data_IF_152334677798
#
_entry.id   IF_152334677798
#
_cell.length_a   1.000
_cell.length_b   1.000
_cell.length_c   1.000
_cell.angle_alpha   90.00
_cell.angle_beta   90.00
_cell.angle_gamma   90.00
#
_symmetry.space_group_name_H-M   'P 1'
#
loop_
_entity.id
_entity.type
_entity.pdbx_description
1 polymer ?
#
# COMPACT_ATOMS: atom_id res chain seq x y z
N UNK A 1 5.72 10.83 -21.20
CA UNK A 1 6.61 10.27 -21.47
C UNK A 1 7.82 10.35 -20.01
N UNK A 2 6.66 10.32 -18.93
CA UNK A 2 7.51 10.57 -17.41
C UNK A 2 8.29 9.17 -17.76
N UNK A 3 9.73 9.24 -16.89
CA UNK A 3 10.71 7.88 -16.49
C UNK A 3 9.82 7.43 -15.35
N UNK A 4 9.31 6.39 -15.36
CA UNK A 4 9.36 6.00 -14.15
C UNK A 4 10.69 5.31 -14.01
N UNK A 5 11.53 5.80 -13.39
CA UNK A 5 12.71 5.87 -12.92
C UNK A 5 12.69 4.62 -11.98
N UNK A 6 13.04 3.24 -12.71
CA UNK A 6 13.44 2.12 -12.18
C UNK A 6 14.72 1.51 -11.52
N UNK A 7 14.95 3.10 -10.40
CA UNK A 7 15.43 2.71 -9.42
C UNK A 7 15.01 1.62 -8.57
N UNK A 8 15.33 0.01 -8.22
CA UNK A 8 14.47 -0.77 -7.88
C UNK A 8 14.32 -0.03 -6.16
N UNK A 9 13.24 0.32 -5.63
CA UNK A 9 13.18 0.55 -4.36
C UNK A 9 12.58 -0.48 -3.77
N UNK A 10 12.84 0.06 -2.63
CA UNK A 10 12.01 -1.93 -1.33
C UNK A 10 11.16 -0.66 -0.46
N UNK A 11 10.04 -0.96 -0.13
CA UNK A 11 9.17 -0.09 0.57
C UNK A 11 9.69 -0.72 2.39
N UNK A 12 10.37 -1.76 2.47
CA UNK A 12 11.10 -1.88 3.61
C UNK A 12 11.87 -0.85 3.95
N UNK A 13 12.90 -0.54 2.83
CA UNK A 13 13.93 0.81 3.11
C UNK A 13 13.62 1.83 3.70
N UNK A 14 12.41 2.25 2.76
CA UNK A 14 11.23 3.26 2.59
C UNK A 14 10.66 3.50 4.04
N UNK A 15 10.04 2.65 4.97
CA UNK A 15 10.19 2.16 5.88
C UNK A 15 10.80 2.14 7.67
N UNK A 16 11.64 1.48 7.45
CA UNK A 16 12.54 0.66 8.07
C UNK A 16 13.97 1.87 8.20
N UNK A 17 14.12 2.51 7.30
CA UNK A 17 15.99 3.62 7.39
C UNK A 17 15.12 4.97 8.07
N UNK A 18 16.28 5.24 8.83
CA UNK A 18 15.77 6.47 9.91
C UNK A 18 16.38 7.94 7.99
N UNK A 19 15.41 8.08 7.84
CA UNK A 19 15.29 8.83 6.17
C UNK A 19 14.82 10.48 6.99
N UNK A 20 15.24 11.47 6.76
CA UNK A 20 14.78 12.87 6.77
C UNK A 20 13.82 13.17 5.64
N UNK A 21 13.21 14.34 5.63
CA UNK A 21 11.41 14.79 5.15
C UNK A 21 12.37 14.67 3.21
N UNK A 22 13.87 15.07 3.27
CA UNK A 22 14.53 15.54 1.97
C UNK A 22 14.93 14.68 1.28
N UNK A 23 14.94 13.11 2.15
CA UNK A 23 15.63 11.82 1.93
C UNK A 23 14.42 10.61 1.45
N UNK A 24 13.49 10.96 2.04
CA UNK A 24 12.29 10.04 1.78
C UNK A 24 11.46 10.51 0.61
N UNK A 25 10.94 9.62 0.34
CA UNK A 25 10.25 9.41 -0.97
C UNK A 25 9.31 9.47 -0.77
N UNK A 26 8.28 9.12 0.66
CA UNK A 26 7.09 8.76 1.18
C UNK A 26 5.74 9.61 0.63
N UNK A 27 6.39 10.40 0.55
CA UNK A 27 5.52 12.19 -0.40
C UNK A 27 5.12 11.83 -1.69
N UNK A 28 5.85 11.21 -2.16
CA UNK A 28 5.10 10.57 -3.94
C UNK A 28 4.27 9.62 -3.73
N UNK A 29 3.01 10.28 -4.42
CA UNK A 29 1.93 9.38 -4.29
C UNK A 29 2.15 7.75 -4.81
N UNK A 30 3.19 7.90 -5.85
CA UNK A 30 3.45 6.73 -6.13
C UNK A 30 4.22 5.54 -5.15
N UNK A 31 4.94 6.32 -4.41
CA UNK A 31 5.55 5.56 -3.33
C UNK A 31 4.73 5.04 -1.88
N UNK A 32 3.86 6.05 -1.71
CA UNK A 32 2.83 6.59 -0.58
C UNK A 32 1.95 5.07 -0.86
N UNK A 33 1.09 5.38 -1.76
CA UNK A 33 -0.15 4.45 -2.10
C UNK A 33 0.41 2.82 -1.62
N UNK A 34 1.16 2.37 -2.68
CA UNK A 34 1.85 0.99 -1.98
C UNK A 34 2.36 1.01 -0.51
N UNK A 35 2.99 2.14 -0.17
CA UNK A 35 3.27 1.42 1.74
C UNK A 35 2.45 1.53 1.98
N UNK A 36 1.39 2.48 2.48
CA UNK A 36 -0.21 2.82 2.96
C UNK A 36 -1.12 1.18 2.72
N UNK A 37 -1.16 0.50 1.72
CA UNK A 37 -1.75 -0.13 1.63
C UNK A 37 -1.29 -1.83 2.52
N UNK A 38 0.06 -1.75 1.79
CA UNK A 38 0.91 -2.77 2.88
C UNK A 38 0.80 -2.51 4.64
N UNK A 39 0.93 -1.31 4.87
CA UNK A 39 0.58 -1.19 6.47
C UNK A 39 -0.43 -1.40 6.58
N UNK A 40 -1.51 -1.06 6.17
CA UNK A 40 -3.10 -1.45 6.45
C UNK A 40 -3.62 -2.91 6.35
N UNK A 41 -2.65 -3.75 5.63
CA UNK A 41 -2.91 -4.85 5.20
C UNK A 41 -2.02 -5.56 6.35
N UNK A 42 -0.85 -5.08 7.22
CA UNK A 42 -0.59 -5.71 8.04
C UNK A 42 -1.16 -5.36 9.33
N UNK A 43 -1.53 -4.41 9.51
CA UNK A 43 -2.05 -3.95 10.92
C UNK A 43 -3.35 -4.92 10.60
N UNK A 44 -3.94 -4.85 9.68
CA UNK A 44 -5.23 -5.88 10.00
C UNK A 44 -5.16 -7.67 10.15
N UNK A 45 -4.09 -7.88 9.75
CA UNK A 45 -3.44 -9.04 9.72
C UNK A 45 -3.28 -9.16 11.25
N UNK A 46 -2.24 -8.43 12.18
CA UNK A 46 -2.23 -8.53 12.62
C UNK A 46 -2.94 -8.45 13.93
N UNK A 47 -4.35 -7.79 13.89
CA UNK A 47 -5.53 -8.02 14.50
C UNK A 47 -5.68 -9.06 14.48
N UNK A 48 -6.61 -9.94 13.29
CA UNK A 48 -6.58 -11.36 12.88
C UNK A 48 -5.83 -12.36 13.68
N UNK A 49 -4.32 -12.03 13.98
CA UNK A 49 -3.79 -13.01 14.69
C UNK A 49 -3.84 -13.12 15.83
N UNK A 50 -4.71 -11.47 16.48
CA UNK A 50 -5.17 -11.97 17.40
C UNK A 50 -6.64 -12.13 17.96
N UNK A 51 -7.03 -12.67 16.89
CA UNK A 51 -8.66 -13.05 16.56
C UNK A 51 -10.01 -12.29 16.74
N UNK A 52 -9.26 -11.20 16.61
CA UNK A 52 -9.63 -9.74 16.39
C UNK A 52 -10.26 -9.47 14.92
N UNK A 53 -11.87 -10.06 14.18
CA UNK A 53 -11.97 -9.94 13.25
C UNK A 53 -12.64 -8.32 12.77
N UNK A 54 -12.55 -7.86 11.48
CA UNK A 54 -13.68 -6.71 11.08
C UNK A 54 -15.44 -7.52 10.66
N UNK A 55 -15.90 -6.53 11.65
CA UNK A 55 -17.22 -6.58 11.17
C UNK A 55 -18.15 -6.14 10.11
N UNK A 56 -17.27 -4.82 10.16
CA UNK A 56 -17.76 -3.65 8.82
C UNK A 56 -16.17 -3.10 8.77
N UNK A 57 -16.20 -2.80 7.57
CA UNK A 57 -14.77 -2.37 6.93
C UNK A 57 -15.45 -0.75 6.35
N UNK A 58 -14.76 0.36 6.49
CA UNK A 58 -14.97 1.69 5.88
C UNK A 58 -13.56 2.10 4.91
N UNK A 59 -13.89 2.64 3.98
CA UNK A 59 -12.42 3.40 3.43
C UNK A 59 -12.81 4.81 2.97
N UNK A 60 -11.57 5.73 2.94
CA UNK A 60 -10.77 6.75 2.59
C UNK A 60 -10.02 7.08 1.49
N UNK A 61 -10.75 7.96 0.11
CA UNK A 61 -10.24 7.95 -1.10
C UNK A 61 -8.96 6.89 -1.70
N UNK A 62 -8.11 6.39 -1.58
CA UNK A 62 -7.81 4.81 -2.26
C UNK A 62 -7.59 4.57 -1.04
N UNK A 63 -7.94 4.06 0.25
CA UNK A 63 -8.27 2.94 1.08
C UNK A 63 -9.07 1.76 0.82
N UNK A 64 -9.73 1.80 -0.78
CA UNK A 64 -10.49 1.10 -1.22
C UNK A 64 -9.57 -0.23 -1.45
N UNK A 65 -8.73 -0.48 -2.06
CA UNK A 65 -7.64 -1.52 -2.58
C UNK A 65 -7.61 -2.49 -1.25
N UNK A 66 -7.32 -1.51 -0.13
CA UNK A 66 -7.14 -2.37 1.39
C UNK A 66 -8.11 -3.00 1.79
N UNK A 67 -8.88 -1.79 1.63
CA UNK A 67 -10.36 -2.96 2.02
C UNK A 67 -11.15 -4.25 1.43
N UNK A 68 -10.87 -4.03 -0.49
CA UNK A 68 -11.19 -5.16 -1.03
C UNK A 68 -10.57 -6.27 -0.75
N UNK A 69 -8.80 -5.95 -0.58
CA UNK A 69 -8.04 -7.23 -0.06
C UNK A 69 -8.47 -7.85 1.31
N UNK A 70 -8.74 -6.60 2.02
CA UNK A 70 -8.88 -7.75 3.34
C UNK A 70 -10.41 -8.66 3.45
N UNK A 71 -11.48 -7.96 2.44
CA UNK A 71 -12.61 -8.68 2.65
C UNK A 71 -13.00 -10.12 2.12
N UNK A 72 -12.25 -10.01 0.43
CA UNK A 72 -11.56 -10.91 -0.98
C UNK A 72 -10.27 -12.15 -0.05
N UNK A 73 -9.68 -11.74 1.15
CA UNK A 73 -9.10 -12.94 1.91
C UNK A 73 -7.98 -13.70 0.73
N UNK A 74 -6.87 -12.76 -0.03
CA UNK A 74 -5.70 -12.81 0.17
C UNK A 74 -5.19 -13.34 -1.69
N UNK A 75 -5.65 -12.85 -2.15
CA UNK A 75 -4.92 -12.77 -3.16
C UNK A 75 -4.33 -11.50 -3.60
N UNK A 76 -2.79 -11.49 -3.19
CA UNK A 76 -1.98 -10.17 -3.30
C UNK A 76 -1.15 -9.87 -4.27
N UNK A 77 -0.98 -11.10 -4.63
CA UNK A 77 -0.70 -10.67 -6.78
C UNK A 77 -1.68 -9.80 -6.86
N UNK A 78 -2.85 -10.36 -7.75
CA UNK A 78 -3.98 -9.40 -8.41
C UNK A 78 -4.35 -7.88 -7.46
N UNK A 79 -3.89 -7.62 -6.43
CA UNK A 79 -4.45 -6.55 -5.46
C UNK A 79 -2.93 -5.90 -5.85
N UNK A 80 -2.08 -6.23 -5.29
CA UNK A 80 -0.80 -5.50 -5.96
C UNK A 80 -0.94 -5.05 -7.65
N UNK A 81 -1.12 -6.05 -8.68
CA UNK A 81 -1.09 -5.04 -10.11
C UNK A 81 -2.54 -4.55 -10.10
N UNK A 82 -3.78 -4.58 -9.21
CA UNK A 82 -4.30 -3.39 -9.53
C UNK A 82 -4.11 -1.92 -8.56
N UNK A 83 -3.66 -2.30 -7.64
CA UNK A 83 -2.87 -0.94 -7.40
C UNK A 83 -1.67 0.04 -8.20
N UNK A 84 -0.52 -0.98 -8.76
CA UNK A 84 -0.07 -0.34 -9.55
C UNK A 84 -0.50 0.02 -11.21
N UNK A 85 -1.56 -0.66 -11.27
CA UNK A 85 -2.33 -0.08 -12.38
C UNK A 85 -3.23 1.36 -12.43
N UNK A 86 -3.78 1.60 -11.48
CA UNK A 86 -4.47 2.51 -10.50
C UNK A 86 -3.66 3.87 -11.04
N UNK A 87 -2.57 3.99 -10.93
CA UNK A 87 -1.23 4.51 -10.48
C UNK A 87 -0.89 5.40 -12.32
N UNK A 88 -1.34 4.20 -12.62
CA UNK A 88 -0.80 4.82 -14.81
C UNK A 88 -1.73 5.60 -15.17
N UNK A 89 -3.14 5.21 -14.42
CA UNK A 89 -4.58 5.87 -14.92
C UNK A 89 -4.41 7.47 -14.46
N UNK A 90 -3.98 8.01 -13.35
CA UNK A 90 -3.62 9.32 -13.34
C UNK A 90 -2.96 10.17 -13.83
N UNK A 91 -2.11 10.25 -15.06
CA UNK A 91 -1.76 10.56 -15.92
C UNK A 91 -2.64 11.32 -16.95
#
# INVERSE_FOLDING_TARGET
>A
MTKINNGEWRLLEELIEKKNEQESRINDTNIAQPALFAIQVVLTASLVSWHIYPSFIISHSGGDQAAAFVVDRLNLEETVRMLALSMSEEE
#
